data_IF_339151538274
#
_entry.id   IF_339151538274
#
_cell.length_a   1.000
_cell.length_b   1.000
_cell.length_c   1.000
_cell.angle_alpha   90.00
_cell.angle_beta   90.00
_cell.angle_gamma   90.00
#
_symmetry.space_group_name_H-M   'P 1'
#
loop_
_entity.id
_entity.type
_entity.pdbx_description
1 polymer ?
#
# COMPACT_ATOMS: atom_id res chain seq x y z
N UNK A 1 -18.20 -14.01 18.97
CA UNK A 1 -17.75 -14.46 17.87
C UNK A 1 -16.39 -14.10 16.85
N UNK A 2 -15.27 -14.62 16.51
CA UNK A 2 -14.18 -15.06 16.42
C UNK A 2 -13.89 -13.96 15.10
N UNK A 3 -12.76 -13.71 14.72
CA UNK A 3 -12.72 -12.44 13.73
C UNK A 3 -12.86 -13.42 12.11
N UNK A 4 -13.36 -14.50 11.97
CA UNK A 4 -13.48 -15.31 10.94
C UNK A 4 -14.50 -14.83 10.49
N UNK A 5 -15.36 -15.36 11.27
CA UNK A 5 -16.95 -15.29 11.35
C UNK A 5 -17.56 -14.01 10.97
N UNK A 6 -16.86 -12.69 11.51
CA UNK A 6 -16.99 -10.98 11.50
C UNK A 6 -16.52 -11.06 10.05
N UNK A 7 -15.55 -11.53 9.45
CA UNK A 7 -15.10 -11.63 8.05
C UNK A 7 -16.17 -12.13 6.94
N UNK A 8 -16.18 -12.89 6.77
CA UNK A 8 -17.36 -13.63 5.91
C UNK A 8 -18.64 -12.81 6.28
N UNK A 9 -18.99 -12.66 7.35
CA UNK A 9 -20.31 -11.74 7.33
C UNK A 9 -20.48 -11.15 6.86
N UNK A 10 -19.25 -9.93 6.53
CA UNK A 10 -18.82 -8.89 6.29
C UNK A 10 -18.78 -8.76 4.78
N UNK A 11 -18.09 -9.56 4.39
CA UNK A 11 -17.79 -9.66 2.98
C UNK A 11 -18.72 -9.91 1.91
N UNK A 12 -20.09 -10.69 2.64
CA UNK A 12 -21.00 -10.78 2.14
C UNK A 12 -21.77 -9.76 1.58
N UNK A 13 -21.79 -8.53 1.79
CA UNK A 13 -22.59 -7.42 2.11
C UNK A 13 -21.47 -6.11 1.87
N UNK A 14 -20.16 -6.38 1.35
CA UNK A 14 -19.70 -5.45 1.64
C UNK A 14 -19.30 -4.61 0.27
N UNK A 15 -19.84 -3.29 0.14
CA UNK A 15 -19.39 -2.37 -1.30
C UNK A 15 -18.18 -2.14 -1.24
N UNK A 16 -17.48 -2.83 -2.21
CA UNK A 16 -16.22 -2.17 -2.42
C UNK A 16 -15.77 -0.87 -3.14
N UNK A 17 -16.96 -0.24 -3.14
CA UNK A 17 -16.82 1.13 -3.77
C UNK A 17 -16.85 2.30 -2.62
N UNK A 18 -17.61 1.79 -1.62
CA UNK A 18 -18.33 2.37 0.04
C UNK A 18 -16.66 2.01 0.71
N UNK A 19 -15.91 3.62 1.18
CA UNK A 19 -14.81 3.74 2.16
C UNK A 19 -14.91 2.77 3.59
N UNK A 20 -15.79 3.47 3.79
CA UNK A 20 -16.14 3.13 5.00
C UNK A 20 -16.12 1.28 5.47
N UNK A 21 -16.44 0.64 4.39
CA UNK A 21 -16.43 -0.52 4.15
C UNK A 21 -15.25 -1.06 3.80
N UNK A 22 -14.40 -0.81 2.76
CA UNK A 22 -12.50 -1.03 2.91
C UNK A 22 -12.26 -0.51 4.33
N UNK A 23 -12.35 0.36 4.81
CA UNK A 23 -11.66 0.19 6.07
C UNK A 23 -12.06 -0.36 6.98
N UNK A 24 -13.05 -1.11 6.88
CA UNK A 24 -13.64 -2.24 8.05
C UNK A 24 -13.08 -3.59 7.84
N UNK A 25 -12.92 -3.77 6.61
CA UNK A 25 -12.15 -4.95 5.80
C UNK A 25 -10.52 -5.18 6.54
N UNK A 26 -10.26 -3.80 5.88
CA UNK A 26 -8.52 -3.68 6.14
C UNK A 26 -8.42 -4.10 7.87
N UNK A 27 -8.96 -2.96 8.93
CA UNK A 27 -9.05 -3.34 10.53
C UNK A 27 -9.22 -4.89 10.79
N UNK A 28 -10.34 -5.34 9.52
CA UNK A 28 -10.37 -6.97 10.14
C UNK A 28 -9.69 -7.87 9.73
N UNK A 29 -8.84 -8.04 8.43
CA UNK A 29 -8.03 -8.06 8.45
C UNK A 29 -6.55 -8.06 9.15
N UNK A 30 -6.06 -6.93 9.67
CA UNK A 30 -5.48 -6.70 10.47
C UNK A 30 -5.39 -7.37 11.67
N UNK A 31 -6.49 -7.49 11.97
CA UNK A 31 -6.31 -8.50 13.60
C UNK A 31 -6.13 -9.92 12.83
N UNK A 32 -6.96 -10.36 12.11
CA UNK A 32 -6.57 -11.93 11.50
C UNK A 32 -4.97 -12.10 11.58
N UNK A 33 -4.58 -11.08 11.10
CA UNK A 33 -3.06 -11.21 10.97
C UNK A 33 -2.37 -11.48 11.90
N UNK A 34 -2.89 -10.65 13.51
CA UNK A 34 -2.52 -10.63 14.44
C UNK A 34 -2.68 -11.85 15.34
N UNK A 35 -4.10 -12.39 15.16
CA UNK A 35 -4.71 -13.92 15.84
C UNK A 35 -3.85 -15.01 14.95
N UNK A 36 -3.22 -15.00 13.92
CA UNK A 36 -2.58 -16.38 13.55
C UNK A 36 -0.93 -16.01 13.12
N UNK A 37 -0.28 -14.81 13.50
CA UNK A 37 0.83 -14.89 13.41
C UNK A 37 1.50 -14.47 12.15
N UNK A 38 0.64 -14.37 11.19
CA UNK A 38 0.71 -13.94 9.60
C UNK A 38 1.82 -12.42 9.21
N UNK A 39 1.43 -11.51 10.04
CA UNK A 39 2.32 -10.35 9.80
C UNK A 39 3.83 -10.77 9.11
N UNK A 40 4.17 -11.52 9.39
CA UNK A 40 5.58 -11.53 8.50
C UNK A 40 5.45 -12.46 7.11
N UNK A 41 4.63 -13.26 7.17
CA UNK A 41 4.63 -13.66 5.90
C UNK A 41 3.55 -13.08 4.91
N UNK A 42 2.57 -12.05 5.32
CA UNK A 42 1.84 -11.31 4.20
C UNK A 42 2.22 -10.03 4.30
N UNK A 43 3.48 -9.46 4.14
CA UNK A 43 3.88 -7.97 4.36
C UNK A 43 3.48 -6.91 4.11
N UNK A 44 2.84 -7.22 2.48
CA UNK A 44 2.28 -6.19 1.43
C UNK A 44 0.97 -5.79 2.50
N UNK A 45 0.07 -6.60 3.11
CA UNK A 45 -1.00 -6.41 3.52
C UNK A 45 -1.35 -6.09 4.36
N UNK A 46 -0.06 -6.58 5.61
CA UNK A 46 0.30 -6.16 6.95
C UNK A 46 0.71 -3.84 6.36
N UNK A 47 1.67 -3.94 5.57
CA UNK A 47 1.88 -2.37 5.19
C UNK A 47 0.09 -1.63 5.03
N UNK A 48 -0.11 -2.37 3.95
CA UNK A 48 -1.61 -1.12 3.79
C UNK A 48 -2.82 -1.13 5.08
N UNK A 49 -2.96 -2.40 5.96
CA UNK A 49 -3.29 -2.68 6.46
C UNK A 49 -2.91 -1.53 8.47
N UNK A 50 -1.92 -1.23 8.54
CA UNK A 50 -1.08 -0.29 8.94
C UNK A 50 -1.51 1.01 8.70
N UNK A 51 -1.02 1.71 7.20
CA UNK A 51 -1.57 2.82 6.79
C UNK A 51 -2.71 3.19 6.49
N UNK A 52 -3.34 1.79 6.36
CA UNK A 52 -5.02 2.96 6.55
C UNK A 52 -5.38 3.61 7.69
N UNK A 53 -5.14 2.52 8.80
CA UNK A 53 -5.52 3.27 9.98
C UNK A 53 -4.52 4.25 11.19
N UNK A 54 -3.12 4.61 10.24
CA UNK A 54 -2.62 5.50 10.71
C UNK A 54 -2.74 7.00 9.75
N UNK A 55 -2.85 8.24 10.43
CA UNK A 55 -2.57 9.11 9.26
C UNK A 55 -1.06 9.65 8.68
N UNK A 56 0.03 9.04 9.28
CA UNK A 56 1.01 8.84 8.78
C UNK A 56 1.76 7.13 9.49
N UNK A 57 2.27 6.56 8.38
CA UNK A 57 3.20 5.31 8.78
C UNK A 57 4.93 6.13 9.22
N UNK A 58 5.26 5.96 10.21
CA UNK A 58 6.34 6.58 10.74
C UNK A 58 6.83 4.75 11.36
N UNK A 59 6.65 4.47 12.12
CA UNK A 59 7.41 3.67 12.75
C UNK A 59 7.81 1.89 12.12
N UNK A 60 6.96 1.59 10.88
CA UNK A 60 7.27 0.33 10.53
C UNK A 60 7.51 0.52 8.86
N UNK A 61 7.61 1.71 8.44
CA UNK A 61 7.86 2.08 7.00
C UNK A 61 9.39 2.42 6.45
N UNK A 62 10.36 1.86 7.46
CA UNK A 62 11.45 1.83 7.19
C UNK A 62 12.43 1.25 6.37
N UNK A 63 12.09 0.05 6.44
CA UNK A 63 12.03 -1.35 5.44
C UNK A 63 11.59 -0.78 3.77
N UNK A 64 10.15 -0.04 3.63
CA UNK A 64 9.54 0.06 2.42
C UNK A 64 10.68 1.39 1.80
N UNK A 65 11.12 2.43 2.58
CA UNK A 65 11.95 3.80 2.76
C UNK A 65 13.40 3.22 1.63
N UNK A 66 13.81 2.24 2.87
CA UNK A 66 15.12 2.13 2.49
C UNK A 66 15.23 1.61 0.65
N UNK A 67 13.73 0.19 0.55
CA UNK A 67 13.85 -0.20 -0.76
C UNK A 67 13.30 0.68 -1.92
N UNK A 68 12.72 1.77 -1.36
CA UNK A 68 12.58 2.93 -2.39
C UNK A 68 13.80 3.50 -2.78
N UNK A 69 14.45 3.88 -1.54
CA UNK A 69 15.71 4.76 -2.09
C UNK A 69 16.62 3.94 -3.16
N UNK A 70 16.76 2.72 -2.72
CA UNK A 70 17.72 1.71 -3.81
C UNK A 70 17.22 1.45 -4.97
N UNK A 71 15.99 1.25 -4.97
CA UNK A 71 15.37 1.42 -6.44
C UNK A 71 15.62 2.89 -7.28
N UNK A 72 15.42 4.10 -6.15
CA UNK A 72 15.42 5.15 -7.13
C UNK A 72 17.34 5.21 -7.53
N UNK A 73 18.38 5.11 -6.71
CA UNK A 73 19.85 4.63 -7.05
C UNK A 73 19.61 4.02 -8.50
N UNK A 74 19.19 2.48 -8.19
CA UNK A 74 18.99 1.97 -9.68
C UNK A 74 18.72 2.78 -10.60
N UNK A 75 17.58 3.21 -10.95
CA UNK A 75 17.14 3.83 -12.00
C UNK A 75 17.93 5.12 -12.35
N UNK A 76 18.55 5.86 -11.33
CA UNK A 76 19.13 6.65 -11.59
C UNK A 76 20.53 6.12 -12.81
N UNK A 77 21.19 5.27 -12.25
CA UNK A 77 22.08 4.02 -13.12
C UNK A 77 21.95 3.58 -14.22
N UNK A 78 20.75 2.95 -14.36
CA UNK A 78 19.98 2.03 -16.08
C UNK A 78 19.20 2.66 -16.63
N UNK A 79 18.25 3.60 -15.97
CA UNK A 79 16.87 3.99 -16.95
C UNK A 79 16.18 2.97 -16.59
N UNK A 80 15.93 2.44 -15.63
CA UNK A 80 14.27 1.48 -15.80
C UNK A 80 13.25 1.80 -15.45
N UNK A 81 12.19 1.48 -15.55
CA UNK A 81 10.93 2.33 -15.77
C UNK A 81 10.55 2.67 -13.90
N UNK A 82 11.14 3.94 -13.82
CA UNK A 82 10.79 4.36 -12.31
C UNK A 82 9.52 4.06 -11.29
N UNK A 83 8.37 4.38 -12.24
CA UNK A 83 6.79 4.04 -12.04
C UNK A 83 6.92 2.33 -11.85
N UNK A 84 6.95 1.58 -12.52
CA UNK A 84 6.75 0.58 -12.51
C UNK A 84 7.81 -0.65 -11.26
N UNK A 85 8.87 0.15 -10.49
CA UNK A 85 9.59 -0.02 -9.43
C UNK A 85 8.88 0.12 -8.50
N UNK A 86 8.28 1.43 -8.38
CA UNK A 86 7.64 2.38 -7.04
C UNK A 86 6.57 1.27 -6.84
N UNK A 87 5.74 0.85 -7.78
CA UNK A 87 4.55 0.08 -7.73
C UNK A 87 4.64 -1.33 -7.43
N UNK A 88 5.73 -1.96 -7.66
CA UNK A 88 6.56 -3.36 -7.27
C UNK A 88 6.89 -3.06 -5.75
N UNK A 89 7.74 -2.10 -5.11
CA UNK A 89 7.69 -1.92 -4.23
C UNK A 89 6.80 -1.65 -2.87
N UNK A 90 5.66 -1.06 -3.45
CA UNK A 90 4.60 -0.68 -3.08
C UNK A 90 3.36 -2.08 -2.81
N UNK A 91 4.34 -3.58 -2.94
CA UNK A 91 3.13 -4.15 -3.83
C UNK A 91 2.18 -4.34 -4.50
N UNK A 92 1.71 -3.08 -5.17
CA UNK A 92 0.73 -3.13 -5.81
C UNK A 92 -0.07 -4.58 -6.44
N UNK A 93 0.58 -4.95 -6.99
CA UNK A 93 -0.33 -6.69 -7.40
C UNK A 93 0.15 -7.75 -6.50
N UNK A 94 0.52 -7.77 -5.24
CA UNK A 94 1.08 -9.06 -4.34
C UNK A 94 -0.27 -8.41 -3.57
N UNK A 95 -0.81 -7.29 -3.27
CA UNK A 95 -2.09 -6.88 -2.33
C UNK A 95 -2.87 -7.97 -2.57
N UNK A 96 -3.26 -8.26 -3.13
CA UNK A 96 -4.77 -9.08 -3.77
C UNK A 96 -3.84 -10.42 -3.36
N UNK A 97 -3.17 -10.89 -3.96
CA UNK A 97 -2.47 -12.12 -3.29
C UNK A 97 -3.00 -12.57 -1.94
N UNK A 98 -2.32 -11.64 -1.20
CA UNK A 98 -1.75 -11.24 0.19
C UNK A 98 -3.32 -11.43 1.12
N UNK A 99 -4.46 -10.43 0.22
CA UNK A 99 -5.08 -10.52 0.86
C UNK A 99 -6.66 -11.73 0.62
N UNK A 100 -6.40 -12.39 -0.76
CA UNK A 100 -6.91 -14.11 -0.79
C UNK A 100 -6.22 -15.15 0.22
N UNK A 101 -5.11 -14.55 0.15
CA UNK A 101 -4.18 -15.91 1.20
C UNK A 101 -4.60 -15.40 2.73
N UNK A 102 -4.57 -14.73 3.19
CA UNK A 102 -5.29 -13.66 4.83
C UNK A 102 -6.59 -14.79 4.74
N UNK A 103 -7.50 -14.62 3.28
CA UNK A 103 -9.21 -14.61 3.39
C UNK A 103 -8.88 -16.18 3.37
N UNK A 104 -8.10 -17.02 2.85
CA UNK A 104 -8.10 -18.56 2.94
C UNK A 104 -8.05 -19.05 4.87
N UNK A 105 -7.48 -18.30 5.33
CA UNK A 105 -7.60 -18.58 7.35
C UNK A 105 -8.75 -18.64 7.23
N UNK A 106 -9.82 -18.40 7.01
CA UNK A 106 -10.94 -18.11 7.73
C UNK A 106 -12.23 -19.07 6.70
N UNK A 107 -12.11 -20.51 8.10
CA UNK A 107 -13.13 -21.64 7.59
C UNK A 107 -14.52 -21.20 7.01
N UNK A 108 -15.01 -21.75 5.37
CA UNK A 108 -16.27 -21.44 5.13
C UNK A 108 -15.95 -19.60 4.29
N UNK A 109 -15.13 -19.46 3.87
CA UNK A 109 -15.45 -18.08 2.53
C UNK A 109 -16.28 -19.21 1.58
N UNK A 110 -17.38 -18.49 1.10
CA UNK A 110 -17.99 -19.42 0.06
C UNK A 110 -17.35 -19.43 -1.46
N UNK A 111 -17.00 -20.07 -1.73
CA UNK A 111 -16.12 -20.36 -3.21
C UNK A 111 -16.61 -19.16 -3.69
N UNK A 112 -17.42 -18.39 -3.86
CA UNK A 112 -17.99 -17.72 -5.09
C UNK A 112 -18.47 -16.11 -4.16
N UNK A 113 -17.22 -15.62 -3.61
CA UNK A 113 -17.58 -14.44 -3.74
C UNK A 113 -16.64 -13.85 -4.21
N UNK A 114 -17.32 -13.03 -5.19
CA UNK A 114 -17.17 -12.18 -6.36
C UNK A 114 -15.90 -10.68 -5.19
N UNK A 115 -15.04 -10.70 -4.74
CA UNK A 115 -14.46 -9.43 -4.19
C UNK A 115 -14.23 -8.99 -5.53
N UNK A 116 -14.77 -7.58 -5.93
CA UNK A 116 -14.43 -6.57 -6.96
C UNK A 116 -12.86 -6.20 -6.54
N UNK A 117 -12.29 -6.45 -7.10
CA UNK A 117 -10.85 -6.23 -6.63
C UNK A 117 -10.19 -4.98 -7.32
N UNK A 118 -10.68 -4.40 -8.66
CA UNK A 118 -10.44 -3.18 -9.40
C UNK A 118 -11.07 -2.26 -8.30
N UNK A 119 -12.80 -2.33 -7.79
CA UNK A 119 -12.91 -1.29 -7.07
C UNK A 119 -12.04 -1.22 -5.43
N UNK A 120 -12.13 -2.60 -4.98
CA UNK A 120 -11.51 -2.91 -3.06
C UNK A 120 -9.96 -1.82 -3.28
N UNK A 121 -9.01 -2.14 -4.34
CA UNK A 121 -8.00 -0.99 -4.73
C UNK A 121 -8.04 0.24 -4.83
N UNK A 122 -9.21 0.52 -5.57
CA UNK A 122 -9.49 1.89 -6.12
C UNK A 122 -9.34 2.77 -4.67
N UNK A 123 -10.79 1.96 -4.13
CA UNK A 123 -11.53 2.85 -3.06
C UNK A 123 -10.16 2.91 -1.59
N UNK A 124 -9.23 1.75 -1.81
CA UNK A 124 -8.30 1.50 -0.84
C UNK A 124 -6.57 2.69 -1.37
N UNK A 125 -6.97 2.97 -1.91
CA UNK A 125 -5.56 4.31 -2.69
C UNK A 125 -6.44 5.22 -2.71
N UNK A 126 -7.65 5.42 -2.84
CA UNK A 126 -7.87 6.58 -2.41
C UNK A 126 -8.34 6.88 -0.78
N UNK A 127 -8.14 6.31 -0.35
CA UNK A 127 -8.32 6.38 1.40
C UNK A 127 -6.74 6.39 1.95
N UNK A 128 -6.41 6.51 0.87
CA UNK A 128 -4.54 6.52 1.40
C UNK A 128 -4.13 7.49 1.05
N UNK A 129 -4.65 8.56 -0.25
CA UNK A 129 -4.44 9.80 -0.40
C UNK A 129 -3.94 10.69 0.51
N UNK A 130 -2.88 11.36 0.71
CA UNK A 130 -1.73 12.14 1.73
C UNK A 130 -2.09 11.40 3.21
N UNK A 131 -1.97 10.49 3.05
CA UNK A 131 -1.03 9.53 4.34
C UNK A 131 -0.12 9.12 3.84
N UNK A 132 1.12 10.32 4.56
CA UNK A 132 2.10 9.45 4.04
C UNK A 132 3.31 8.70 4.84
N UNK A 133 3.73 7.72 4.02
CA UNK A 133 4.74 6.68 4.64
C UNK A 133 6.08 7.48 4.76
N UNK A 134 6.88 7.83 5.87
CA UNK A 134 8.04 8.41 6.64
C UNK A 134 8.81 7.58 7.05
N UNK A 135 10.18 7.63 7.02
CA UNK A 135 11.31 7.49 8.20
C UNK A 135 11.14 7.89 9.14
N UNK A 136 11.00 7.70 9.97
CA UNK A 136 11.07 8.03 11.18
C UNK A 136 12.70 8.57 11.64
N UNK A 137 13.57 7.62 11.13
CA UNK A 137 15.01 8.08 11.88
C UNK A 137 16.01 8.73 10.22
N UNK A 138 15.12 9.19 10.21
CA UNK A 138 15.62 10.22 8.75
C UNK A 138 16.46 11.12 9.47
N UNK A 139 17.73 11.22 9.59
CA UNK A 139 18.72 12.97 9.74
C UNK A 139 18.97 13.45 8.34
N UNK A 140 18.80 14.83 8.14
CA UNK A 140 18.88 15.51 7.31
C UNK A 140 20.42 15.81 6.93
N UNK A 141 20.60 14.57 6.10
CA UNK A 141 22.15 14.38 5.92
C UNK A 141 22.15 13.62 4.48
N UNK A 142 22.76 15.01 3.85
CA UNK A 142 23.05 15.27 2.01
C UNK A 142 21.36 15.67 1.59
N UNK A 143 22.49 16.08 0.40
CA UNK A 143 21.18 16.79 -0.55
C UNK A 143 20.73 15.42 -1.79
N UNK A 144 19.41 15.65 -2.43
CA UNK A 144 19.19 14.92 -3.40
C UNK A 144 20.14 13.84 -4.20
N UNK A 145 19.73 12.43 -4.54
CA UNK A 145 18.40 12.07 -3.97
C UNK A 145 18.67 11.95 -2.67
N UNK A 146 19.65 11.80 -1.64
CA UNK A 146 19.89 11.06 -0.37
C UNK A 146 18.79 11.62 1.20
N UNK A 147 18.19 12.57 0.59
CA UNK A 147 17.68 13.35 1.25
C UNK A 147 15.87 12.74 1.00
N UNK A 148 15.91 11.93 0.58
CA UNK A 148 14.44 11.19 0.47
C UNK A 148 13.82 10.60 1.87
N UNK A 149 12.69 10.82 2.28
CA UNK A 149 12.44 10.57 3.26
C UNK A 149 11.06 9.76 3.23
N UNK A 150 10.53 9.87 2.65
CA UNK A 150 9.28 8.98 2.77
C UNK A 150 8.32 9.44 1.15
N UNK A 151 7.40 8.64 1.48
CA UNK A 151 6.23 8.58 0.04
C UNK A 151 5.11 9.15 0.90
N UNK A 152 4.16 9.17 -0.22
CA UNK A 152 2.73 9.46 -0.42
C UNK A 152 2.09 9.20 -1.44
N UNK A 153 0.71 8.51 -1.35
CA UNK A 153 -0.09 8.75 -2.40
C UNK A 153 -0.99 10.56 -2.67
N UNK A 154 -0.97 10.90 -3.93
CA UNK A 154 -1.93 12.20 -4.38
C UNK A 154 -2.25 11.56 -5.64
N UNK A 155 -3.90 12.70 -5.49
CA UNK A 155 -4.67 12.40 -7.08
C UNK A 155 -3.42 13.47 -8.02
N UNK A 156 -3.68 12.98 -9.16
CA UNK A 156 -3.08 14.09 -10.16
C UNK A 156 -3.98 13.72 -11.46
N UNK A 157 -4.74 14.81 -11.83
CA UNK A 157 -5.03 14.36 -13.25
C UNK A 157 -6.09 13.42 -13.18
N UNK A 158 -7.04 12.77 -12.22
CA UNK A 158 -7.93 12.13 -12.52
C UNK A 158 -7.27 10.79 -11.87
N UNK A 159 -5.66 10.80 -11.84
CA UNK A 159 -5.10 9.84 -11.85
C UNK A 159 -4.18 9.66 -10.61
N UNK A 160 -4.40 7.96 -9.67
CA UNK A 160 -3.58 7.64 -8.31
C UNK A 160 -2.18 7.83 -8.80
N UNK A 161 -1.41 8.92 -8.15
CA UNK A 161 0.18 9.22 -8.29
C UNK A 161 0.72 9.02 -6.90
N UNK A 162 1.87 8.27 -7.04
CA UNK A 162 3.09 8.42 -6.19
C UNK A 162 3.74 9.68 -5.58
N UNK A 163 4.34 10.19 -4.61
CA UNK A 163 5.00 11.42 -4.44
C UNK A 163 5.89 11.08 -3.76
N UNK A 164 7.04 11.55 -3.95
CA UNK A 164 8.22 11.64 -3.32
C UNK A 164 8.30 12.40 -2.32
N UNK A 165 8.84 12.46 -1.08
CA UNK A 165 8.94 13.18 0.13
C UNK A 165 10.01 13.59 0.47
N UNK A 166 11.13 14.87 -0.08
CA UNK A 166 12.22 15.39 0.50
C UNK A 166 12.73 16.71 0.67
N UNK A 167 12.66 17.39 1.45
CA UNK A 167 13.54 19.00 2.08
C UNK A 167 13.88 19.47 0.74
N UNK A 168 14.74 18.88 0.01
CA UNK A 168 15.42 19.97 -0.99
C UNK A 168 14.22 19.71 -2.40
N UNK A 169 13.36 19.09 -2.32
CA UNK A 169 11.99 19.70 -3.34
C UNK A 169 11.39 20.32 -2.71
N UNK A 170 10.98 20.28 -1.60
CA UNK A 170 9.91 21.55 -0.72
C UNK A 170 10.76 22.52 -0.68
N UNK A 171 12.06 22.73 -0.25
CA UNK A 171 12.80 24.15 -0.45
C UNK A 171 12.95 24.78 -1.61
N UNK A 172 12.65 23.68 -3.03
CA UNK A 172 12.66 24.73 -4.07
C UNK A 172 10.94 24.76 -5.23
N UNK A 173 10.26 24.18 -3.66
CA UNK A 173 8.45 24.49 -4.41
C UNK A 173 8.45 23.32 -5.89
N UNK A 174 9.32 22.26 -5.89
CA UNK A 174 9.15 21.07 -6.73
C UNK A 174 8.44 19.84 -6.14
N UNK A 175 8.04 19.01 -6.94
CA UNK A 175 7.63 17.18 -6.66
C UNK A 175 7.84 16.79 -7.75
N UNK A 176 8.34 15.40 -7.31
CA UNK A 176 8.11 14.66 -8.25
C UNK A 176 7.35 13.35 -7.84
N UNK A 177 6.48 12.95 -9.16
CA UNK A 177 5.67 12.43 -9.01
C UNK A 177 5.13 11.10 -10.09
N UNK A 178 4.84 10.42 -9.56
CA UNK A 178 4.19 9.56 -10.91
C UNK A 178 3.33 8.24 -10.71
N UNK A 179 2.61 7.59 -12.09
CA UNK A 179 1.29 7.14 -11.96
C UNK A 179 1.64 5.69 -10.92
N UNK A 180 0.74 5.10 -10.04
CA UNK A 180 0.84 3.94 -9.73
C UNK A 180 0.31 2.97 -10.80
N UNK A 181 1.10 2.24 -10.88
CA UNK A 181 0.99 1.29 -12.18
C UNK A 181 0.56 -0.20 -12.06
N UNK A 182 -0.34 -0.69 -12.37
CA UNK A 182 -0.80 -2.17 -12.00
C UNK A 182 -0.05 -3.00 -13.12
N UNK A 183 0.88 -4.56 -12.19
CA UNK A 183 1.22 -4.69 -13.44
C UNK A 183 0.25 -5.72 -14.27
N UNK A 184 -0.39 -5.32 -15.45
CA UNK A 184 -1.23 -6.18 -15.25
C UNK A 184 -0.27 -7.34 -16.14
N UNK A 185 -0.77 -8.89 -14.79
CA UNK A 185 -0.82 -9.83 -15.67
C UNK A 185 -1.37 -9.95 -16.58
N UNK A 186 -0.93 -10.46 -17.79
CA UNK A 186 -1.14 -10.95 -18.93
C UNK A 186 -2.00 -12.39 -18.52
N UNK A 187 -3.09 -12.43 -17.83
CA UNK A 187 -3.32 -14.08 -17.93
C UNK A 187 -4.45 -14.48 -19.32
N UNK A 188 -3.85 -14.68 -19.82
CA UNK A 188 -4.00 -16.09 -20.89
C UNK A 188 -4.67 -17.22 -19.31
#
# INVERSE_FOLDING_TARGET
MNTSKKIILFCNQMNCSYPPDVVYLFIKLRTLLEEHGLKAKLPTLNLYCNWLVHRELDKSSHSLINRLRDKIKEHMSSGNDFNLSVSYVLGVDKLNEEIQHALSFCQALPEKQQIDWQRLSTTLFVELIDKPCKNPSFRNELGHPDDFYGIKLVEHDGVICWELLSPSLEKINSRIIGPLVRIKNEQT
#
